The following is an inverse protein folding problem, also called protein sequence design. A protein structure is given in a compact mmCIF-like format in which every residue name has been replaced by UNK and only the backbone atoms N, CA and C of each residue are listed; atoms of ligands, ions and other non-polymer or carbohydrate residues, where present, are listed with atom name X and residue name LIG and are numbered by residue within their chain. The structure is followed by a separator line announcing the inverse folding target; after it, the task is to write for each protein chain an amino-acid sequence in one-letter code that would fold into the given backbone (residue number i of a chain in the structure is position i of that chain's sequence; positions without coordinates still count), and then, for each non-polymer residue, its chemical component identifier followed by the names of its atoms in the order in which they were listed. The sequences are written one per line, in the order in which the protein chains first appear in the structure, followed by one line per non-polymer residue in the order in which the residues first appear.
data_IF_766522571821
#
_entry.id   IF_766522571821
#
_cell.length_a   1.000
_cell.length_b   1.000
_cell.length_c   1.000
_cell.angle_alpha   90.00
_cell.angle_beta   90.00
_cell.angle_gamma   90.00
#
_symmetry.space_group_name_H-M   'P 1'
#
loop_
_entity.id
_entity.type
_entity.pdbx_description
1 polymer ?
#
# COMPACT_ATOMS: atom_id res chain seq x y z
N UNK A 1 -12.91 -13.14 -2.08
CA UNK A 1 -13.96 -11.79 -1.32
C UNK A 1 -13.89 -10.90 -2.02
N UNK A 2 -15.02 -10.44 -1.45
CA UNK A 2 -15.27 -8.81 -2.20
C UNK A 2 -14.53 -7.83 -2.28
N UNK A 3 -13.88 -7.59 -2.99
CA UNK A 3 -13.09 -6.11 -3.26
C UNK A 3 -13.92 -4.92 -3.92
N UNK A 4 -13.48 -3.59 -3.51
CA UNK A 4 -13.94 -2.73 -4.03
C UNK A 4 -12.06 -1.42 -4.25
N UNK A 5 -12.96 -1.20 -4.79
CA UNK A 5 -11.62 0.16 -6.02
C UNK A 5 -11.52 1.21 -5.21
N UNK A 6 -10.63 1.88 -4.67
CA UNK A 6 -10.53 2.53 -4.12
C UNK A 6 -9.72 3.98 -5.24
N UNK A 7 -9.73 5.44 -5.45
CA UNK A 7 -9.17 6.01 -5.94
C UNK A 7 -8.23 7.10 -4.78
N UNK A 8 -6.75 7.01 -4.68
CA UNK A 8 -5.70 7.61 -3.91
C UNK A 8 -5.15 8.90 -4.91
N UNK A 9 -4.81 9.75 -4.64
CA UNK A 9 -3.85 10.88 -4.67
C UNK A 9 -2.51 10.94 -3.38
N UNK A 10 -1.23 10.69 -4.13
CA UNK A 10 -0.86 10.38 -3.14
C UNK A 10 0.75 11.59 -3.64
N UNK A 11 1.52 11.99 -3.15
CA UNK A 11 2.83 12.62 -3.71
C UNK A 11 3.17 11.76 -4.14
N UNK A 12 4.09 12.26 -5.65
CA UNK A 12 4.45 11.46 -7.19
C UNK A 12 5.79 10.85 -6.53
N UNK A 13 6.88 11.55 -5.58
CA UNK A 13 8.08 11.06 -5.32
C UNK A 13 8.04 10.03 -4.46
N UNK A 14 7.06 10.20 -3.15
CA UNK A 14 6.42 9.10 -2.18
C UNK A 14 6.47 7.77 -2.84
N UNK A 15 5.34 7.97 -3.85
CA UNK A 15 5.11 6.47 -5.10
C UNK A 15 6.23 5.97 -5.76
N UNK A 16 6.87 6.79 -6.34
CA UNK A 16 7.77 6.56 -7.20
C UNK A 16 8.69 5.40 -6.56
N UNK A 17 8.99 6.39 -5.27
CA UNK A 17 10.26 5.35 -3.86
C UNK A 17 9.64 4.32 -3.46
N UNK A 18 8.34 4.07 -3.02
CA UNK A 18 7.91 3.14 -2.63
C UNK A 18 7.57 2.00 -3.69
N UNK A 19 7.12 2.42 -4.88
CA UNK A 19 7.15 1.12 -5.70
C UNK A 19 8.10 0.69 -6.15
N UNK A 20 9.67 1.88 -6.18
CA UNK A 20 11.28 0.77 -6.16
C UNK A 20 10.97 -0.10 -5.30
N UNK A 21 10.79 0.90 -3.92
CA UNK A 21 11.06 -0.28 -2.87
C UNK A 21 10.66 -1.10 -2.53
N UNK A 22 9.16 -1.66 -3.19
CA UNK A 22 8.47 -3.06 -3.48
C UNK A 22 9.08 -3.79 -4.72
N UNK A 23 9.05 -3.27 -5.82
CA UNK A 23 10.02 -4.16 -6.82
C UNK A 23 11.42 -4.53 -6.43
N UNK A 24 12.20 -3.70 -5.77
CA UNK A 24 13.53 -4.92 -5.43
C UNK A 24 13.48 -5.72 -4.40
N UNK A 25 11.96 -6.11 -3.40
CA UNK A 25 11.61 -6.63 -2.72
C UNK A 25 10.55 -8.04 -3.10
N UNK A 26 10.15 -7.98 -4.65
CA UNK A 26 9.14 -8.66 -5.34
C UNK A 26 8.18 -8.50 -4.61
N UNK A 27 7.61 -7.02 -4.08
CA UNK A 27 6.73 -7.17 -3.53
C UNK A 27 5.56 -6.01 -4.65
N UNK A 28 4.07 -6.62 -4.10
CA UNK A 28 2.44 -6.26 -5.22
C UNK A 28 2.69 -4.72 -4.01
N UNK A 29 2.67 -3.34 -4.53
CA UNK A 29 1.92 -2.48 -4.10
C UNK A 29 0.55 -2.23 -3.40
N UNK A 30 -0.12 -2.53 -4.46
CA UNK A 30 -1.79 -2.93 -3.85
C UNK A 30 -1.93 -4.02 -2.72
N UNK A 31 -0.58 -4.72 -2.38
CA UNK A 31 -1.29 -5.58 -1.69
C UNK A 31 -0.46 -5.13 0.20
N UNK A 32 0.47 -4.40 -0.33
CA UNK A 32 1.08 -3.71 0.79
C UNK A 32 0.05 -2.48 1.44
N UNK A 33 -0.42 -1.80 0.52
CA UNK A 33 -1.50 -0.49 0.90
C UNK A 33 -2.67 -1.24 1.86
N UNK A 34 -2.64 -2.45 1.42
CA UNK A 34 -3.81 -3.56 2.41
C UNK A 34 -3.40 -3.71 3.63
N UNK A 35 -2.07 -4.59 3.28
CA UNK A 35 -1.29 -4.67 5.07
C UNK A 35 -1.23 -3.42 5.77
N UNK A 36 -0.49 -2.30 5.29
CA UNK A 36 -0.23 -1.34 6.29
C UNK A 36 -1.59 -0.30 6.61
N UNK A 37 -3.05 -0.72 5.89
CA UNK A 37 -4.30 -0.40 7.02
C UNK A 37 -4.63 -1.22 7.69
N UNK A 38 -4.52 -2.45 7.52
CA UNK A 38 -4.78 -3.77 8.58
C UNK A 38 -3.55 -3.49 9.55
N UNK A 39 -2.74 -3.10 9.30
CA UNK A 39 -1.93 -2.38 10.76
C UNK A 39 -1.76 -1.81 11.43
N UNK A 40 -2.55 -0.47 10.54
CA UNK A 40 -3.10 0.24 11.35
C UNK A 40 -3.86 0.58 12.10
N UNK A 41 -4.98 -0.19 11.56
CA UNK A 41 -6.73 -0.77 12.48
C UNK A 41 -6.23 -1.79 13.55
N UNK A 42 -4.68 -2.33 13.39
CA UNK A 42 -4.68 -3.49 14.56
C UNK A 42 -3.88 -3.15 15.63
N UNK A 43 -3.42 -1.58 15.34
CA UNK A 43 -2.61 -0.75 16.40
C UNK A 43 -3.18 0.19 17.34
N UNK A 44 -4.66 0.24 16.84
CA UNK A 44 -5.70 0.94 17.51
C UNK A 44 -6.64 0.43 18.24
N UNK A 45 -6.47 -1.20 18.37
CA UNK A 45 -7.23 -2.12 19.26
C UNK A 45 -6.41 -2.58 20.75
#
# INVERSE_FOLDING_TARGET
MTTKNITLKVDSDIYDNYRTFCKKKGWVASRQFEIMMEEQMGADK
#
